data_IF_862662882639
#
_entry.id   IF_862662882639
#
_cell.length_a   1.000
_cell.length_b   1.000
_cell.length_c   1.000
_cell.angle_alpha   90.00
_cell.angle_beta   90.00
_cell.angle_gamma   90.00
#
_symmetry.space_group_name_H-M   'P 1'
#
loop_
_entity.id
_entity.type
_entity.pdbx_description
1 polymer ?
#
# COMPACT_ATOMS: atom_id res chain seq x y z
N UNK A 1 41.15 12.02 -27.57
CA UNK A 1 40.29 12.99 -26.84
C UNK A 1 38.62 11.82 -26.63
N UNK A 2 38.51 11.69 -25.64
CA UNK A 2 37.69 10.38 -25.03
C UNK A 2 36.38 12.11 -24.35
N UNK A 3 35.21 11.48 -24.86
CA UNK A 3 34.18 11.97 -24.39
C UNK A 3 33.09 10.83 -23.81
N UNK A 4 33.08 10.79 -22.48
CA UNK A 4 32.25 10.28 -21.77
C UNK A 4 30.75 10.75 -21.33
N UNK A 5 30.06 10.25 -22.68
CA UNK A 5 28.32 10.87 -22.51
C UNK A 5 28.11 9.57 -21.27
N UNK A 6 27.55 10.05 -20.04
CA UNK A 6 26.85 9.06 -18.91
C UNK A 6 25.24 9.38 -19.43
N UNK A 7 24.50 8.55 -20.23
CA UNK A 7 23.15 8.31 -19.93
C UNK A 7 22.62 7.77 -19.37
N UNK A 8 22.56 7.25 -18.34
CA UNK A 8 21.72 6.38 -17.36
C UNK A 8 20.73 6.86 -16.28
N UNK A 9 19.70 7.34 -16.73
CA UNK A 9 19.15 7.78 -15.17
C UNK A 9 17.06 7.87 -15.95
N UNK A 10 16.91 7.62 -16.74
CA UNK A 10 15.29 7.77 -17.43
C UNK A 10 14.75 6.85 -16.98
N UNK A 11 15.03 5.29 -17.22
CA UNK A 11 14.64 3.68 -17.83
C UNK A 11 14.41 3.71 -15.52
N UNK A 12 15.38 4.18 -15.15
CA UNK A 12 15.17 3.45 -13.39
C UNK A 12 14.35 4.28 -12.97
N UNK A 13 13.95 5.79 -13.09
CA UNK A 13 12.72 6.06 -12.59
C UNK A 13 11.51 5.86 -12.99
N UNK A 14 11.18 5.66 -14.03
CA UNK A 14 9.60 5.36 -14.45
C UNK A 14 9.16 4.12 -14.52
N UNK A 15 9.93 2.96 -13.69
CA UNK A 15 9.60 1.70 -13.17
C UNK A 15 9.28 2.05 -11.59
N UNK A 16 10.49 3.05 -10.49
CA UNK A 16 10.00 3.15 -9.59
C UNK A 16 8.70 3.74 -9.50
N UNK A 17 8.56 4.59 -10.01
CA UNK A 17 7.03 5.62 -9.93
C UNK A 17 5.94 4.49 -10.35
N UNK A 18 5.80 3.86 -11.18
CA UNK A 18 4.64 2.66 -11.46
C UNK A 18 4.28 1.46 -10.06
N UNK A 19 5.67 1.32 -9.60
CA UNK A 19 5.87 0.65 -8.12
C UNK A 19 5.20 1.23 -7.42
N UNK A 20 5.35 2.78 -6.79
CA UNK A 20 5.18 3.40 -6.03
C UNK A 20 3.43 3.76 -6.03
N UNK A 21 2.56 3.56 -7.42
CA UNK A 21 1.30 4.41 -7.44
C UNK A 21 0.94 2.95 -7.41
N UNK A 22 1.35 1.71 -7.40
CA UNK A 22 0.56 0.20 -7.14
C UNK A 22 0.42 0.36 -5.29
N UNK A 23 1.46 0.44 -5.03
CA UNK A 23 2.14 0.54 -3.20
C UNK A 23 0.77 1.45 -2.67
N UNK A 24 0.97 2.87 -3.14
CA UNK A 24 -0.52 3.34 -2.68
C UNK A 24 -1.35 2.99 -2.98
N UNK A 25 -2.11 2.86 -4.23
CA UNK A 25 -3.85 2.04 -4.37
C UNK A 25 -3.62 0.47 -3.66
N UNK A 26 -2.39 0.04 -3.06
CA UNK A 26 -2.83 -1.12 -2.07
C UNK A 26 -2.93 -0.30 -0.41
N UNK A 27 -2.44 0.88 -0.29
CA UNK A 27 -2.13 1.14 0.93
C UNK A 27 -3.55 1.69 1.54
N UNK A 28 -3.80 2.21 0.03
CA UNK A 28 -5.86 2.74 0.47
C UNK A 28 -6.75 1.85 0.56
N UNK A 29 -6.53 0.67 0.49
CA UNK A 29 -7.36 -0.25 1.03
C UNK A 29 -7.59 -0.65 2.47
N UNK A 30 -6.46 -0.43 3.15
CA UNK A 30 -6.75 -0.31 4.41
C UNK A 30 -7.00 1.23 5.24
N UNK A 31 -7.58 1.93 4.02
CA UNK A 31 -8.67 3.02 4.58
C UNK A 31 -9.93 3.15 4.75
N UNK A 32 -10.30 2.92 5.40
CA UNK A 32 -12.13 2.54 5.68
C UNK A 32 -12.97 4.27 5.05
N UNK A 33 -11.68 5.71 5.26
CA UNK A 33 -12.78 6.76 4.45
C UNK A 33 -12.46 6.46 2.47
N UNK A 34 -11.64 5.39 2.13
CA UNK A 34 -11.84 5.18 0.73
C UNK A 34 -12.85 3.88 0.49
N UNK A 35 -13.14 3.13 1.26
CA UNK A 35 -13.89 2.05 0.85
C UNK A 35 -15.58 2.23 0.02
N UNK A 36 -15.83 2.11 -0.29
CA UNK A 36 -17.00 2.21 -1.73
C UNK A 36 -18.14 1.13 -0.08
N UNK A 37 -19.61 2.06 -0.35
CA UNK A 37 -20.42 1.94 0.25
C UNK A 37 -21.24 0.45 0.44
N UNK A 38 -21.04 -0.16 2.11
CA UNK A 38 -21.13 -1.30 2.16
C UNK A 38 -22.00 -2.10 1.32
N UNK A 39 -23.41 -1.45 0.93
CA UNK A 39 -23.97 -1.87 -0.21
C UNK A 39 -23.59 -2.57 -1.86
N UNK A 40 -22.11 -1.90 -1.91
CA UNK A 40 -21.69 -2.29 -3.32
C UNK A 40 -20.05 -2.93 -3.27
N UNK A 41 -19.74 -3.19 -1.79
CA UNK A 41 -18.80 -3.63 -1.32
C UNK A 41 -18.73 -5.05 -1.91
N UNK A 42 -17.38 -5.53 -3.01
CA UNK A 42 -17.37 -6.81 -3.52
C UNK A 42 -16.97 -7.70 -1.85
N UNK A 43 -17.26 -8.63 -2.20
CA UNK A 43 -17.20 -10.02 -0.80
C UNK A 43 -15.31 -10.56 -1.27
N UNK A 44 -14.54 -10.14 -0.27
CA UNK A 44 -13.09 -9.86 -0.69
C UNK A 44 -12.65 -8.89 -1.44
N UNK A 45 -13.16 -7.52 -0.79
CA UNK A 45 -12.65 -6.12 -1.15
C UNK A 45 -10.87 -5.94 -0.62
N UNK A 46 -10.28 -5.98 -0.79
CA UNK A 46 -8.60 -5.77 -0.57
C UNK A 46 -7.89 -6.69 -0.27
N UNK A 47 -8.39 -8.33 -0.47
CA UNK A 47 -7.57 -9.27 0.31
C UNK A 47 -6.12 -9.59 -0.40
N UNK A 48 -6.27 -9.66 -1.72
CA UNK A 48 -5.17 -9.32 -2.67
C UNK A 48 -4.64 -8.33 -2.39
N UNK A 49 -4.77 -6.87 -2.45
CA UNK A 49 -4.19 -6.05 -1.64
C UNK A 49 -3.02 -6.33 -0.59
N UNK A 50 -3.52 -6.77 0.18
CA UNK A 50 -3.48 -7.14 1.56
C UNK A 50 -2.35 -7.92 1.50
N UNK A 51 -2.66 -9.34 0.84
CA UNK A 51 -2.20 -10.21 0.78
C UNK A 51 -0.32 -10.09 0.00
N UNK A 52 -0.15 -9.22 -1.05
CA UNK A 52 0.77 -8.53 -1.68
C UNK A 52 1.80 -7.44 -1.02
N UNK A 53 0.46 -6.79 0.23
CA UNK A 53 1.39 -5.99 1.34
C UNK A 53 2.15 -6.99 1.96
N UNK A 54 1.33 -8.12 2.57
CA UNK A 54 1.98 -8.94 3.57
C UNK A 54 3.47 -9.66 2.68
N UNK A 55 3.13 -10.16 1.79
CA UNK A 55 4.47 -10.19 1.20
C UNK A 55 5.79 -9.25 1.00
N UNK A 56 5.60 -7.83 0.72
CA UNK A 56 6.42 -6.96 0.57
C UNK A 56 6.86 -6.70 1.96
N UNK A 57 6.06 -6.80 3.30
CA UNK A 57 6.27 -6.51 4.24
C UNK A 57 6.46 -7.72 5.42
N UNK A 58 6.88 -9.10 4.87
CA UNK A 58 7.39 -10.38 5.27
C UNK A 58 5.99 -10.67 6.81
N UNK A 59 4.69 -9.98 6.34
CA UNK A 59 3.75 -10.47 7.51
C UNK A 59 3.30 -11.37 7.39
N UNK A 60 2.12 -12.38 8.42
CA UNK A 60 1.72 -13.39 8.36
C UNK A 60 0.38 -13.49 7.55
N UNK A 61 0.48 -13.64 6.14
CA UNK A 61 -0.65 -13.53 5.28
C UNK A 61 -1.89 -13.75 5.59
N UNK A 62 -2.16 -15.16 6.18
CA UNK A 62 -3.76 -15.59 6.94
C UNK A 62 -3.88 -14.58 7.84
N UNK A 63 -3.11 -14.33 8.88
CA UNK A 63 -3.15 -13.81 10.01
C UNK A 63 -3.60 -12.55 9.85
N UNK A 64 -3.28 -11.38 8.88
CA UNK A 64 -3.25 -10.23 8.51
C UNK A 64 -4.92 -10.60 7.94
N UNK A 65 -4.89 -11.24 6.36
CA UNK A 65 -6.25 -10.87 5.84
C UNK A 65 -7.30 -11.75 6.32
N UNK A 66 -7.35 -12.32 7.79
CA UNK A 66 -8.74 -12.88 8.38
C UNK A 66 -8.57 -11.13 9.25
N UNK A 67 -7.74 -11.05 10.10
CA UNK A 67 -7.92 -9.65 10.57
C UNK A 67 -8.34 -8.50 9.58
N UNK A 68 -8.19 -8.40 8.70
CA UNK A 68 -8.50 -7.37 7.82
C UNK A 68 -10.54 -7.78 7.40
N UNK A 69 -10.40 -9.05 7.06
CA UNK A 69 -12.09 -9.22 6.85
C UNK A 69 -12.76 -9.35 8.33
N UNK A 70 -12.35 -9.88 9.40
CA UNK A 70 -13.21 -9.33 10.57
C UNK A 70 -13.07 -7.68 10.78
N UNK A 71 -11.68 -6.81 10.28
CA UNK A 71 -11.83 -5.36 10.67
C UNK A 71 -13.07 -4.95 9.69
N UNK A 72 -13.72 -5.35 8.04
CA UNK A 72 -14.34 -5.05 7.67
C UNK A 72 -16.02 -5.56 7.72
N UNK A 73 -15.92 -6.40 8.11
CA UNK A 73 -17.03 -6.74 8.66
C UNK A 73 -17.74 -6.21 9.88
N UNK A 74 -16.57 -6.38 11.16
CA UNK A 74 -16.77 -5.19 12.50
C UNK A 74 -17.39 -3.79 11.96
N UNK A 75 -18.42 -3.46 12.34
CA UNK A 75 -19.28 -2.21 12.43
C UNK A 75 -19.03 -1.25 13.37
N UNK A 76 -17.51 -1.95 14.08
CA UNK A 76 -17.27 -0.84 15.14
C UNK A 76 -16.08 -0.25 15.16
N UNK A 77 -16.15 1.03 14.76
CA UNK A 77 -15.30 1.84 14.31
C UNK A 77 -13.85 2.13 15.19
N UNK A 78 -13.41 1.42 16.23
CA UNK A 78 -12.68 1.54 17.11
C UNK A 78 -11.24 0.76 17.01
N UNK A 79 -11.77 -0.87 16.69
CA UNK A 79 -11.22 -1.70 16.68
C UNK A 79 -10.18 -1.92 15.53
N UNK A 80 -8.96 -1.39 15.19
CA UNK A 80 -7.76 -1.94 14.38
C UNK A 80 -7.12 -3.55 15.12
N UNK A 81 -7.23 -4.26 14.42
CA UNK A 81 -6.65 -5.60 14.91
C UNK A 81 -5.07 -5.34 14.98
N UNK A 82 -4.15 -5.93 16.17
CA UNK A 82 -3.31 -5.70 16.61
C UNK A 82 -2.23 -6.14 15.09
N UNK A 83 -3.02 -7.33 14.19
CA UNK A 83 -2.32 -7.57 13.09
C UNK A 83 -1.79 -6.96 12.11
N UNK A 84 -3.17 -5.88 12.08
CA UNK A 84 -3.18 -4.36 10.75
C UNK A 84 -2.19 -3.19 11.19
N UNK A 85 -1.99 -3.46 12.44
CA UNK A 85 -1.09 -2.02 12.98
C UNK A 85 -0.28 -2.30 12.57
N UNK A 86 1.18 -2.86 12.46
CA UNK A 86 2.26 -2.67 11.65
C UNK A 86 1.81 -2.22 9.71
N UNK A 87 0.83 -2.61 9.39
CA UNK A 87 0.47 -2.56 7.90
C UNK A 87 0.09 -1.05 8.45
N UNK A 88 -0.99 -0.79 9.05
CA UNK A 88 -1.42 0.94 9.29
C UNK A 88 -0.09 1.69 9.83
N UNK A 89 1.01 1.33 10.38
CA UNK A 89 2.25 2.16 10.47
C UNK A 89 2.92 2.52 9.34
N UNK A 90 3.19 1.02 8.51
CA UNK A 90 3.95 1.46 7.22
C UNK A 90 3.00 2.17 6.13
N UNK A 91 1.69 2.34 6.15
CA UNK A 91 1.29 2.99 5.33
C UNK A 91 1.88 4.83 5.62
N UNK A 92 2.09 5.20 6.70
CA UNK A 92 2.32 6.61 7.51
C UNK A 92 3.95 6.76 7.64
N UNK A 93 4.73 5.54 7.24
CA UNK A 93 6.52 5.92 7.31
C UNK A 93 6.46 5.87 5.39
N UNK A 94 5.91 5.75 4.62
CA UNK A 94 6.16 6.03 3.73
C UNK A 94 6.51 7.53 3.61
N UNK A 95 7.95 7.50 3.01
CA UNK A 95 7.75 9.49 3.07
C UNK A 95 7.37 9.51 1.71
N UNK A 96 5.69 10.33 1.62
CA UNK A 96 5.84 11.25 0.34
C UNK A 96 7.21 11.66 0.20
N UNK A 97 7.93 11.06 -1.10
CA UNK A 97 9.07 11.81 -1.55
C UNK A 97 8.32 12.51 -2.65
N UNK A 98 8.20 13.98 -2.16
CA UNK A 98 8.25 14.93 -2.83
C UNK A 98 9.47 15.07 -3.08
N UNK A 99 10.45 14.67 -3.68
CA UNK A 99 11.15 15.48 -4.61
C UNK A 99 10.49 16.55 -5.50
N UNK A 100 10.40 17.52 -4.81
CA UNK A 100 9.81 19.02 -5.75
C UNK A 100 11.92 19.28 -5.73
N UNK A 101 12.45 18.46 -7.02
CA UNK A 101 13.58 18.63 -7.57
C UNK A 101 13.17 20.18 -8.36
N UNK A 102 13.29 21.07 -7.41
CA UNK A 102 12.39 22.62 -8.31
C UNK A 102 14.03 22.98 -9.28
N UNK A 103 13.55 22.93 -10.75
CA UNK A 103 13.86 23.44 -11.86
C UNK A 103 13.81 24.50 -12.09
#
# INVERSE_FOLDING_TARGET
MFTTASSRGAASQAQSDSDYVHLLAQLKVLERDNWPPAQTMPSGYGEVQVSELCQRFRLPTVSVINAFRDFVESTVDDAIPAELRPLMNCTRLIPCSTAECES
#
